data_IF_656013047050
#
_entry.id   IF_656013047050
#
_cell.length_a   1.000
_cell.length_b   1.000
_cell.length_c   1.000
_cell.angle_alpha   90.00
_cell.angle_beta   90.00
_cell.angle_gamma   90.00
#
_symmetry.space_group_name_H-M   'P 1'
#
loop_
_entity.id
_entity.type
_entity.pdbx_description
1 polymer ?
#
# COMPACT_ATOMS: atom_id res chain seq x y z
N UNK A 1 -10.50 -31.32 47.31
CA UNK A 1 -10.91 -29.76 47.05
C UNK A 1 -9.49 -29.65 45.72
N UNK A 2 -8.88 -30.72 45.20
CA UNK A 2 -7.91 -30.48 44.55
C UNK A 2 -8.58 -30.51 43.24
N UNK A 3 -9.42 -31.46 43.25
CA UNK A 3 -10.78 -31.44 41.62
C UNK A 3 -11.36 -29.81 41.11
N UNK A 4 -11.90 -29.43 42.24
CA UNK A 4 -12.29 -28.16 41.54
C UNK A 4 -11.25 -26.99 41.22
N UNK A 5 -10.04 -27.24 41.54
CA UNK A 5 -8.82 -26.34 41.31
C UNK A 5 -8.76 -26.68 40.29
N UNK A 6 -8.55 -27.79 39.76
CA UNK A 6 -8.27 -28.14 38.33
C UNK A 6 -9.71 -28.02 37.46
N UNK A 7 -10.89 -28.13 37.64
CA UNK A 7 -11.57 -27.66 36.70
C UNK A 7 -12.21 -25.98 36.54
N UNK A 8 -11.53 -25.48 37.86
CA UNK A 8 -12.03 -23.85 37.27
C UNK A 8 -10.66 -23.79 36.52
N UNK A 9 -9.33 -23.90 37.10
CA UNK A 9 -7.77 -23.78 36.29
C UNK A 9 -8.48 -23.95 34.40
N UNK A 10 -9.02 -25.15 34.40
CA UNK A 10 -9.45 -25.52 32.49
C UNK A 10 -10.26 -24.80 32.08
N UNK A 11 -11.51 -24.55 32.81
CA UNK A 11 -12.35 -23.40 32.38
C UNK A 11 -11.61 -22.10 31.75
N UNK A 12 -11.12 -22.08 33.16
CA UNK A 12 -10.25 -20.44 32.45
C UNK A 12 -9.07 -20.49 31.04
N UNK A 13 -8.56 -21.92 30.86
CA UNK A 13 -7.81 -22.35 30.17
C UNK A 13 -8.34 -22.21 28.52
N UNK A 14 -9.75 -22.84 29.18
CA UNK A 14 -10.65 -22.69 27.36
C UNK A 14 -11.29 -21.00 27.51
N UNK A 15 -11.65 -20.59 28.12
CA UNK A 15 -12.19 -19.12 27.66
C UNK A 15 -10.96 -18.08 27.64
N UNK A 16 -9.45 -18.48 27.77
CA UNK A 16 -8.40 -17.41 27.59
C UNK A 16 -7.82 -17.93 26.24
N UNK A 17 -8.21 -19.32 25.59
CA UNK A 17 -8.34 -19.36 23.94
C UNK A 17 -9.07 -18.70 23.53
N UNK A 18 -8.75 -17.20 23.17
CA UNK A 18 -8.94 -16.43 22.53
C UNK A 18 -9.30 -16.71 20.91
N UNK A 19 -10.60 -16.76 20.44
CA UNK A 19 -10.89 -17.73 18.83
C UNK A 19 -10.15 -16.59 18.14
N UNK A 20 -9.15 -16.69 17.54
CA UNK A 20 -8.61 -15.79 16.28
C UNK A 20 -9.31 -15.64 15.62
N UNK A 21 -9.76 -14.33 15.05
CA UNK A 21 -10.76 -14.79 13.65
C UNK A 21 -9.98 -13.88 12.69
N UNK A 22 -10.22 -15.47 11.69
CA UNK A 22 -9.18 -14.82 10.41
C UNK A 22 -10.31 -14.29 9.36
N UNK A 23 -10.03 -13.46 8.73
CA UNK A 23 -10.41 -12.85 7.80
C UNK A 23 -9.92 -12.84 6.36
N UNK A 24 -11.01 -12.97 5.09
CA UNK A 24 -10.37 -13.44 3.94
C UNK A 24 -10.78 -12.55 3.20
N UNK A 25 -9.56 -11.71 2.08
CA UNK A 25 -10.01 -10.88 1.08
C UNK A 25 -9.13 -11.03 -0.47
N UNK A 26 -9.57 -10.17 -1.20
CA UNK A 26 -8.98 -10.39 -2.54
C UNK A 26 -8.87 -8.68 -2.45
N UNK A 27 -7.48 -8.56 -3.05
CA UNK A 27 -6.94 -7.50 -3.29
C UNK A 27 -6.62 -7.48 -4.27
N UNK A 28 -6.20 -6.27 -5.07
CA UNK A 28 -4.91 -6.04 -6.14
C UNK A 28 -3.24 -5.76 -5.83
N UNK A 29 -2.32 -6.94 -6.10
CA UNK A 29 -1.07 -6.44 -6.21
C UNK A 29 -0.17 -6.13 -7.45
N UNK A 30 0.99 -5.23 -7.13
CA UNK A 30 1.31 -4.67 -7.73
C UNK A 30 2.61 -5.61 -8.52
N UNK A 31 2.77 -5.62 -10.12
CA UNK A 31 4.01 -6.58 -10.40
C UNK A 31 4.58 -5.61 -11.61
N UNK A 32 5.81 -6.12 -11.95
CA UNK A 32 6.62 -5.87 -13.28
C UNK A 32 5.94 -6.46 -14.66
N UNK A 33 5.23 -7.49 -14.56
CA UNK A 33 4.78 -8.66 -15.40
C UNK A 33 3.48 -8.49 -15.44
N UNK A 34 2.77 -8.43 -16.61
CA UNK A 34 1.68 -8.59 -16.98
C UNK A 34 0.76 -9.75 -16.12
N UNK A 35 1.38 -10.91 -16.52
CA UNK A 35 1.04 -11.96 -15.68
C UNK A 35 0.88 -12.60 -14.44
N UNK A 36 -0.06 -12.63 -14.03
CA UNK A 36 -0.09 -13.44 -12.39
C UNK A 36 1.03 -14.35 -11.88
N UNK A 37 1.86 -13.76 -10.90
CA UNK A 37 2.62 -14.73 -10.23
C UNK A 37 1.51 -15.28 -9.20
N UNK A 38 0.84 -15.33 -8.64
CA UNK A 38 -0.07 -15.63 -7.42
C UNK A 38 -0.81 -16.45 -8.27
N UNK A 39 -0.95 -17.60 -6.75
CA UNK A 39 -1.25 -18.73 -6.86
C UNK A 39 -2.76 -18.70 -6.65
N UNK A 40 -3.98 -19.16 -7.28
CA UNK A 40 -5.06 -18.70 -6.74
C UNK A 40 -5.49 -19.87 -5.55
N UNK A 41 -4.65 -21.08 -5.14
CA UNK A 41 -5.08 -21.62 -4.37
C UNK A 41 -4.37 -21.58 -2.79
N UNK A 42 -3.26 -20.17 -3.22
CA UNK A 42 -3.04 -19.76 -2.08
C UNK A 42 -3.03 -18.45 -1.48
N UNK A 43 -3.52 -18.39 -0.35
CA UNK A 43 -3.90 -17.44 0.43
C UNK A 43 -2.18 -16.65 1.70
N UNK A 44 -2.30 -15.19 1.19
CA UNK A 44 -1.31 -14.82 1.57
C UNK A 44 -1.59 -13.57 2.35
N UNK A 45 0.02 -13.22 3.40
CA UNK A 45 -0.31 -12.21 4.29
C UNK A 45 0.34 -10.79 3.54
N UNK A 46 -0.09 -9.70 3.83
CA UNK A 46 0.28 -8.53 3.44
C UNK A 46 1.89 -8.02 3.95
N UNK A 47 2.80 -9.37 4.92
CA UNK A 47 4.34 -9.14 4.86
C UNK A 47 4.75 -10.32 4.30
N UNK A 48 3.82 -11.01 3.23
CA UNK A 48 4.60 -12.50 2.20
C UNK A 48 5.70 -11.43 0.96
N UNK A 49 6.99 -11.39 1.18
CA UNK A 49 7.59 -10.55 -0.03
C UNK A 49 6.95 -11.04 -1.47
N UNK A 50 5.92 -12.05 -1.73
CA UNK A 50 5.17 -11.90 -3.00
C UNK A 50 4.35 -10.77 -3.12
N UNK A 51 3.85 -10.26 -1.97
CA UNK A 51 2.68 -9.19 -2.16
C UNK A 51 3.17 -7.83 -1.61
N UNK A 52 4.03 -8.00 -0.69
CA UNK A 52 4.85 -6.32 0.48
C UNK A 52 6.21 -6.10 -0.85
N UNK A 53 6.14 -6.79 -1.70
CA UNK A 53 7.30 -6.58 -2.47
C UNK A 53 7.84 -5.61 -2.89
N UNK A 54 9.13 -4.49 -2.17
CA UNK A 54 9.75 -3.37 -3.01
C UNK A 54 9.80 -3.58 -4.47
N UNK A 55 9.61 -2.97 -5.65
CA UNK A 55 9.93 -2.87 -7.12
C UNK A 55 10.85 -1.76 -7.23
N UNK A 56 12.30 -2.95 -7.30
CA UNK A 56 13.71 -2.06 -7.45
C UNK A 56 14.00 -1.79 -8.87
N UNK A 57 14.35 -0.84 -9.56
CA UNK A 57 14.75 -0.22 -10.45
C UNK A 57 16.06 0.28 -10.26
N UNK A 58 17.44 0.60 -11.34
CA UNK A 58 18.77 1.02 -10.93
C UNK A 58 18.69 2.05 -10.11
N UNK A 59 17.57 3.35 -10.23
CA UNK A 59 18.05 4.60 -9.72
C UNK A 59 17.36 4.57 -8.55
N UNK A 60 16.33 3.46 -8.51
CA UNK A 60 14.87 3.91 -7.56
C UNK A 60 14.48 2.77 -6.89
N UNK A 61 13.59 2.66 -6.22
CA UNK A 61 12.65 1.57 -5.42
C UNK A 61 11.51 2.16 -5.20
N UNK A 62 10.25 1.48 -5.75
CA UNK A 62 8.76 1.85 -5.26
C UNK A 62 8.15 0.61 -4.37
N UNK A 63 7.35 1.25 -4.08
CA UNK A 63 6.21 0.40 -2.67
C UNK A 63 5.20 1.13 -3.36
N UNK A 64 3.78 -0.05 -3.73
CA UNK A 64 2.91 0.50 -4.05
C UNK A 64 1.58 0.26 -3.08
N UNK A 65 0.51 0.91 -3.18
CA UNK A 65 -0.65 -0.17 -2.52
C UNK A 65 -2.15 0.41 -2.82
N UNK A 66 -2.67 -0.30 -3.80
CA UNK A 66 -3.96 0.22 -4.52
C UNK A 66 -5.07 0.31 -3.59
N UNK A 67 -5.95 1.01 -3.44
CA UNK A 67 -6.98 0.94 -2.31
C UNK A 67 -8.56 0.53 -2.62
N UNK A 68 -8.23 -1.43 -2.96
CA UNK A 68 -9.05 -1.50 -3.78
C UNK A 68 -9.15 -3.24 -3.33
N UNK A 69 -10.22 -3.18 -2.14
CA UNK A 69 -10.11 -4.40 -1.45
C UNK A 69 -11.13 -4.85 -1.47
N UNK A 70 -12.27 -6.49 -2.09
CA UNK A 70 -13.37 -6.94 -1.55
C UNK A 70 -13.28 -8.32 -0.46
N UNK A 71 -14.21 -8.32 0.39
CA UNK A 71 -13.95 -9.23 1.60
C UNK A 71 -14.68 -10.22 0.98
N UNK A 72 -14.29 -11.45 1.46
CA UNK A 72 -15.52 -12.75 0.80
C UNK A 72 -15.52 -13.50 2.47
N UNK A 73 -16.71 -13.70 2.61
CA UNK A 73 -17.74 -13.99 3.71
C UNK A 73 -17.76 -13.78 5.05
N UNK A 74 -19.17 -13.64 5.47
CA UNK A 74 -18.94 -12.60 6.78
C UNK A 74 -18.22 -13.15 8.18
N UNK A 75 -17.74 -11.81 8.39
CA UNK A 75 -18.06 -11.31 9.83
C UNK A 75 -17.27 -10.29 10.08
N UNK A 76 -17.50 -9.14 10.81
CA UNK A 76 -16.97 -7.46 10.95
C UNK A 76 -15.32 -7.80 11.56
N UNK A 77 -14.29 -7.62 11.28
CA UNK A 77 -13.96 -5.89 11.02
C UNK A 77 -13.07 -5.80 12.17
N UNK A 78 -11.50 -6.20 11.14
CA UNK A 78 -10.60 -4.89 11.63
C UNK A 78 -9.79 -4.72 10.88
N UNK A 79 -10.32 -3.35 10.29
CA UNK A 79 -9.37 -2.88 8.77
C UNK A 79 -7.96 -3.08 9.97
N UNK A 80 -6.33 -3.15 9.30
CA UNK A 80 -5.71 -2.54 9.83
C UNK A 80 -5.98 -1.01 9.68
N UNK A 81 -5.76 -0.03 10.34
CA UNK A 81 -5.94 1.24 10.35
C UNK A 81 -4.48 1.77 11.53
N UNK A 82 -4.19 3.05 10.53
CA UNK A 82 -4.28 3.62 9.45
C UNK A 82 -3.01 3.89 8.77
N UNK A 83 -2.77 4.91 7.95
CA UNK A 83 -1.47 5.55 8.00
C UNK A 83 -1.75 6.77 8.70
N UNK A 84 -2.12 7.49 9.54
CA UNK A 84 -2.84 7.94 10.38
C UNK A 84 -4.45 8.51 10.00
N UNK A 85 -5.11 7.90 11.15
CA UNK A 85 -6.97 7.63 11.07
C UNK A 85 -7.42 7.81 9.61
N UNK A 86 -7.88 6.87 8.92
CA UNK A 86 -9.24 6.45 7.69
C UNK A 86 -9.78 7.75 8.19
N UNK A 87 -10.02 8.94 7.68
CA UNK A 87 -11.39 9.65 7.44
C UNK A 87 -12.00 8.77 6.34
N UNK A 88 -13.33 7.68 6.74
CA UNK A 88 -14.37 7.30 6.37
C UNK A 88 -13.94 6.93 4.72
N UNK A 89 -13.84 5.80 4.10
CA UNK A 89 -13.90 5.68 2.79
C UNK A 89 -11.92 5.32 2.13
N UNK A 90 -11.46 4.03 2.14
CA UNK A 90 -11.20 3.63 0.97
C UNK A 90 -12.30 3.28 0.03
N UNK A 91 -12.37 3.84 -1.12
CA UNK A 91 -13.33 3.46 -1.94
C UNK A 91 -13.81 2.35 -1.98
N UNK A 92 -15.14 1.35 -1.57
CA UNK A 92 -15.44 0.57 -1.73
C UNK A 92 -15.61 0.09 -3.35
N UNK A 93 -15.24 -1.15 -3.88
CA UNK A 93 -15.30 -1.36 -5.57
C UNK A 93 -16.57 -0.78 -5.92
N UNK A 94 -16.35 -0.03 -7.05
CA UNK A 94 -17.62 0.75 -7.68
C UNK A 94 -17.65 1.96 -7.16
N UNK A 95 -16.92 2.61 -6.11
CA UNK A 95 -16.96 3.97 -5.51
C UNK A 95 -15.74 4.87 -6.26
N UNK A 96 -15.97 6.21 -6.62
CA UNK A 96 -15.18 7.59 -6.52
C UNK A 96 -14.59 8.37 -5.68
N UNK A 97 -13.30 8.86 -5.75
CA UNK A 97 -12.30 8.80 -6.60
C UNK A 97 -11.72 7.08 -6.38
N UNK A 98 -10.82 5.97 -6.99
CA UNK A 98 -9.88 5.42 -7.00
C UNK A 98 -8.49 5.87 -6.87
N UNK A 99 -7.76 5.37 -6.08
CA UNK A 99 -6.74 5.40 -5.47
C UNK A 99 -5.85 4.54 -5.27
N UNK A 100 -4.38 5.00 -6.04
CA UNK A 100 -3.53 4.28 -4.87
C UNK A 100 -2.27 4.84 -4.48
N UNK A 101 -1.86 4.30 -3.75
CA UNK A 101 -0.67 4.73 -2.76
C UNK A 101 0.82 4.63 -3.13
N UNK A 102 1.63 5.45 -3.69
CA UNK A 102 2.98 4.69 -4.22
C UNK A 102 4.09 5.39 -3.27
N UNK A 103 5.19 4.66 -2.65
CA UNK A 103 6.22 5.31 -1.74
C UNK A 103 7.49 4.70 -2.86
N UNK A 104 8.20 6.08 -2.69
CA UNK A 104 9.57 6.20 -3.88
C UNK A 104 10.59 6.51 -2.59
N UNK A 105 11.82 6.12 -2.96
CA UNK A 105 12.92 6.23 -2.30
C UNK A 105 14.04 6.32 -3.88
N UNK A 106 14.90 6.81 -3.99
CA UNK A 106 15.97 6.96 -4.75
C UNK A 106 17.51 7.48 -4.41
N UNK A 107 18.37 7.44 -5.28
CA UNK A 107 19.29 7.77 -4.80
C UNK A 107 19.38 9.68 -4.89
N UNK A 108 19.89 10.54 -3.96
CA UNK A 108 20.30 11.59 -3.90
C UNK A 108 20.31 12.44 -5.20
N UNK A 109 19.11 13.21 -5.45
CA UNK A 109 19.31 14.00 -6.97
C UNK A 109 19.55 13.49 -7.84
N UNK A 110 18.88 11.95 -7.93
CA UNK A 110 19.19 11.62 -9.41
C UNK A 110 17.75 11.35 -10.16
N UNK A 111 16.28 11.58 -9.43
CA UNK A 111 15.17 11.45 -10.19
C UNK A 111 14.55 11.86 -9.80
N UNK A 112 13.73 12.52 -10.40
CA UNK A 112 12.40 13.29 -10.70
C UNK A 112 11.16 12.90 -10.92
N UNK A 113 9.89 12.69 -9.65
CA UNK A 113 8.64 12.14 -10.35
C UNK A 113 7.93 12.88 -10.73
N UNK A 114 7.36 12.54 -11.92
CA UNK A 114 5.98 13.62 -12.26
C UNK A 114 4.67 12.83 -12.16
N UNK A 115 4.26 12.74 -11.10
CA UNK A 115 2.77 12.41 -10.69
C UNK A 115 1.75 12.12 -11.99
N UNK A 116 1.55 14.12 -12.02
CA UNK A 116 0.01 14.38 -13.16
C UNK A 116 0.65 13.53 -14.88
N UNK A 117 2.13 12.92 -14.80
CA UNK A 117 2.19 12.31 -16.49
C UNK A 117 1.86 10.74 -16.15
N UNK A 118 1.32 10.15 -14.71
CA UNK A 118 1.16 9.04 -14.68
C UNK A 118 -0.50 8.91 -14.75
N UNK A 119 -0.75 7.56 -15.78
CA UNK A 119 -2.02 7.03 -16.55
C UNK A 119 -2.18 5.77 -16.15
N UNK A 120 -3.38 5.36 -15.67
CA UNK A 120 -4.25 4.33 -15.37
C UNK A 120 -4.59 3.39 -16.58
N UNK A 121 -4.60 2.46 -17.05
CA UNK A 121 -5.25 1.52 -18.25
C UNK A 121 -4.47 2.63 -19.15
N UNK A 122 -3.90 3.63 -19.49
CA UNK A 122 -3.11 3.92 -20.83
C UNK A 122 -3.65 5.05 -21.18
N UNK A 123 -4.77 5.47 -20.45
CA UNK A 123 -6.22 6.62 -21.06
C UNK A 123 -6.49 7.52 -19.96
N UNK A 124 -6.59 6.84 -18.25
CA UNK A 124 -7.35 7.45 -17.43
C UNK A 124 -5.93 8.35 -16.46
N UNK A 125 -5.97 9.62 -16.74
CA UNK A 125 -5.32 10.64 -16.24
C UNK A 125 -5.12 10.76 -14.77
N UNK A 126 -3.85 10.88 -13.76
CA UNK A 126 -4.54 11.53 -12.91
C UNK A 126 -5.10 12.59 -12.50
N UNK A 127 -6.34 13.00 -11.42
CA UNK A 127 -7.14 13.75 -11.29
C UNK A 127 -6.11 14.77 -10.06
N UNK A 128 -6.06 14.29 -9.04
CA UNK A 128 -5.49 14.59 -7.98
C UNK A 128 -4.28 13.91 -7.28
N UNK A 129 -3.31 14.67 -7.35
CA UNK A 129 -2.23 14.17 -6.09
C UNK A 129 -1.73 14.62 -4.95
N UNK A 130 -1.59 14.35 -3.53
CA UNK A 130 -1.67 14.16 -2.29
C UNK A 130 -0.19 13.70 -2.26
N UNK A 131 1.05 14.46 -1.05
CA UNK A 131 2.26 14.17 -0.99
C UNK A 131 2.42 14.24 0.49
N UNK A 132 3.17 13.58 1.15
CA UNK A 132 3.77 14.02 2.39
C UNK A 132 5.24 12.97 2.73
N UNK A 133 6.36 13.72 3.38
CA UNK A 133 7.13 12.74 3.93
C UNK A 133 6.71 11.88 4.91
N UNK A 134 7.45 11.07 4.87
CA UNK A 134 7.18 9.24 5.74
C UNK A 134 6.66 9.58 6.98
N UNK A 135 5.74 9.04 7.15
CA UNK A 135 4.81 9.03 8.54
C UNK A 135 5.97 8.29 9.82
N UNK A 136 6.66 8.58 10.37
CA UNK A 136 7.51 8.07 11.43
C UNK A 136 6.62 7.06 12.12
N UNK A 137 7.62 6.08 12.89
CA UNK A 137 7.26 4.72 13.72
C UNK A 137 6.84 5.29 14.90
N UNK A 138 7.83 6.79 15.74
CA UNK A 138 7.24 6.84 16.79
C UNK A 138 6.61 8.18 16.90
N UNK A 139 6.28 8.53 17.74
CA UNK A 139 5.44 9.88 18.11
C UNK A 139 6.03 11.01 17.70
N UNK A 140 6.04 11.67 16.70
CA UNK A 140 6.75 12.88 16.16
C UNK A 140 5.86 13.65 15.42
N UNK A 141 5.91 14.72 15.13
CA UNK A 141 5.32 15.91 14.26
C UNK A 141 5.53 15.07 12.48
N UNK A 142 4.78 14.95 12.09
CA UNK A 142 4.75 14.12 10.76
C UNK A 142 4.02 15.87 9.82
N UNK A 143 4.46 15.53 8.67
CA UNK A 143 3.30 16.54 7.49
C UNK A 143 2.07 15.67 7.28
N UNK A 144 1.50 16.87 7.32
CA UNK A 144 0.15 15.84 7.11
C UNK A 144 -0.14 16.13 5.07
N UNK A 145 -1.06 15.76 4.48
CA UNK A 145 -1.10 15.12 3.26
C UNK A 145 -1.03 16.27 2.57
N UNK A 146 -0.01 16.81 1.91
CA UNK A 146 -0.19 18.27 0.95
C UNK A 146 -0.53 17.96 -0.29
N UNK A 147 -1.41 18.69 -0.78
CA UNK A 147 -1.89 18.81 -1.93
C UNK A 147 -0.94 19.39 -3.13
N UNK A 148 -0.69 18.48 -4.19
CA UNK A 148 0.40 19.37 -5.27
C UNK A 148 -0.55 19.90 -6.09
N UNK A 149 -0.07 20.81 -6.92
CA UNK A 149 -0.61 21.39 -7.90
C UNK A 149 -0.15 21.17 -8.76
N UNK A 150 -0.99 21.30 -10.15
CA UNK A 150 -0.65 20.30 -11.35
C UNK A 150 0.56 21.12 -11.86
N UNK A 151 1.53 20.04 -12.72
CA UNK A 151 2.80 20.10 -13.14
C UNK A 151 4.17 20.13 -11.89
N UNK A 152 3.53 20.03 -10.83
CA UNK A 152 4.48 20.07 -9.72
C UNK A 152 5.48 19.40 -10.19
N UNK A 153 6.50 19.26 -9.86
CA UNK A 153 7.42 18.10 -9.86
C UNK A 153 8.75 17.75 -8.57
N UNK A 154 8.70 16.64 -8.07
CA UNK A 154 8.79 16.67 -7.04
C UNK A 154 10.44 15.53 -7.27
N UNK A 155 11.30 16.30 -6.57
CA UNK A 155 12.55 15.61 -6.16
C UNK A 155 12.28 14.30 -5.26
N UNK A 156 12.82 13.37 -6.01
CA UNK A 156 13.15 12.15 -4.74
C UNK A 156 13.72 12.01 -3.86
N UNK A 157 13.31 12.10 -2.44
CA UNK A 157 14.38 12.22 -1.58
C UNK A 157 15.34 10.95 -1.79
N UNK A 158 16.41 11.28 -0.78
CA UNK A 158 17.81 9.89 -0.36
C UNK A 158 17.36 9.34 0.00
N UNK A 159 17.17 8.00 -0.48
CA UNK A 159 17.63 6.76 0.28
C UNK A 159 17.69 6.43 1.57
N UNK A 160 19.34 7.32 1.51
CA UNK A 160 20.19 7.51 2.98
C UNK A 160 19.76 8.40 3.83
N UNK A 161 18.23 9.76 3.55
CA UNK A 161 17.71 10.51 4.20
C UNK A 161 16.88 9.51 5.96
N UNK A 162 17.25 10.11 6.98
CA UNK A 162 16.64 9.41 8.14
C UNK A 162 17.18 8.38 8.50
N UNK A 163 18.34 7.70 7.98
CA UNK A 163 18.98 6.10 8.60
C UNK A 163 19.39 6.48 9.94
N UNK A 164 19.56 7.68 10.63
CA UNK A 164 20.16 8.11 12.11
C UNK A 164 18.80 7.74 12.95
N UNK A 165 17.85 8.63 12.47
CA UNK A 165 16.68 8.97 13.58
C UNK A 165 15.88 7.52 13.28
N UNK A 166 15.85 7.01 14.46
CA UNK A 166 15.21 5.64 14.94
C UNK A 166 13.29 5.60 14.53
N UNK A 167 12.94 6.70 14.42
CA UNK A 167 12.02 7.33 14.08
C UNK A 167 11.33 7.41 12.78
N UNK A 168 12.15 7.45 11.61
CA UNK A 168 11.43 7.55 10.65
C UNK A 168 11.60 6.58 9.82
N UNK A 169 10.65 5.93 8.40
CA UNK A 169 11.26 5.19 7.84
C UNK A 169 12.01 5.65 6.90
N UNK A 170 12.94 5.39 5.91
CA UNK A 170 14.48 5.61 5.96
C UNK A 170 13.73 5.86 4.29
N UNK A 171 14.01 7.45 3.72
CA UNK A 171 14.06 7.45 2.36
C UNK A 171 12.89 7.58 1.70
N UNK A 172 12.03 7.28 2.06
CA UNK A 172 10.46 6.99 1.18
C UNK A 172 9.71 8.58 1.46
N UNK A 173 8.73 8.75 0.37
CA UNK A 173 8.38 9.42 0.40
C UNK A 173 6.93 8.94 -0.30
N UNK A 174 5.81 9.53 0.43
CA UNK A 174 4.85 9.18 0.09
C UNK A 174 3.81 10.00 -0.94
N UNK A 175 2.74 9.27 -1.99
CA UNK A 175 1.97 9.98 -2.66
C UNK A 175 0.98 9.40 -3.39
N UNK A 176 -0.16 9.95 -2.75
CA UNK A 176 -1.41 9.33 -2.59
C UNK A 176 -1.73 10.09 -4.45
N UNK A 177 -1.93 8.89 -5.28
CA UNK A 177 -2.28 9.30 -6.85
C UNK A 177 -4.27 8.96 -7.02
N UNK A 178 -5.11 9.97 -7.27
CA UNK A 178 -6.40 9.85 -7.10
C UNK A 178 -6.92 10.09 -8.61
N UNK A 179 -7.59 8.93 -8.94
CA UNK A 179 -8.03 8.81 -10.59
C UNK A 179 -9.72 9.40 -10.65
N UNK A 180 -10.55 9.79 -11.71
CA UNK A 180 -11.84 9.57 -11.84
C UNK A 180 -12.53 8.74 -12.45
N UNK A 181 -12.40 7.93 -11.51
CA UNK A 181 -12.85 6.59 -12.03
C UNK A 181 -13.44 5.97 -11.14
N UNK A 182 -14.71 4.75 -11.31
CA UNK A 182 -14.98 3.83 -10.28
C UNK A 182 -13.48 2.85 -9.41
N UNK A 183 -13.78 2.84 -8.18
CA UNK A 183 -12.58 1.89 -7.91
C UNK A 183 -12.97 0.45 -8.36
N UNK A 184 -12.01 -0.33 -9.05
CA UNK A 184 -12.14 -1.79 -9.95
C UNK A 184 -12.48 -2.78 -9.07
N UNK A 185 -12.82 -3.86 -9.76
CA UNK A 185 -13.24 -5.13 -8.87
C UNK A 185 -11.18 -5.85 -8.61
N UNK A 186 -10.78 -5.95 -7.64
CA UNK A 186 -9.51 -6.96 -7.46
C UNK A 186 -8.99 -7.28 -7.86
N UNK A 187 -10.00 -8.51 -8.99
CA UNK A 187 -9.86 -9.68 -9.98
C UNK A 187 -9.94 -9.02 -10.89
N UNK A 188 -10.14 -7.78 -11.38
CA UNK A 188 -9.81 -7.06 -12.77
C UNK A 188 -8.23 -6.78 -13.02
N UNK A 189 -7.62 -7.17 -13.63
CA UNK A 189 -6.64 -6.43 -14.30
C UNK A 189 -6.50 -5.12 -14.54
N UNK A 190 -5.51 -4.46 -14.16
CA UNK A 190 -5.39 -3.04 -14.86
C UNK A 190 -3.63 -2.37 -14.44
N UNK A 191 -3.71 -1.60 -15.28
CA UNK A 191 -2.25 -1.32 -15.10
C UNK A 191 -1.74 0.44 -14.75
N UNK A 192 -0.72 0.62 -14.01
CA UNK A 192 -0.53 1.65 -13.84
C UNK A 192 1.21 2.46 -14.43
N UNK A 193 1.11 3.32 -15.35
CA UNK A 193 2.14 3.99 -16.13
C UNK A 193 2.50 5.21 -14.56
N UNK A 194 3.71 5.07 -15.10
CA UNK A 194 4.47 6.11 -13.99
C UNK A 194 5.72 6.86 -14.84
N UNK A 195 5.14 8.09 -14.42
CA UNK A 195 6.97 8.82 -15.28
C UNK A 195 7.56 9.46 -14.10
N UNK A 196 8.62 9.27 -14.29
CA UNK A 196 10.05 9.92 -13.83
C UNK A 196 11.19 10.99 -14.83
N UNK A 197 11.75 11.28 -14.36
CA UNK A 197 13.13 11.89 -14.84
C UNK A 197 14.11 11.86 -14.25
N UNK A 198 15.05 11.33 -15.22
CA UNK A 198 16.42 11.45 -14.66
C UNK A 198 17.03 12.90 -14.41
N UNK A 199 17.66 13.29 -13.40
CA UNK A 199 17.86 14.82 -13.45
C UNK A 199 19.56 15.56 -14.04
N UNK A 200 20.26 14.53 -14.14
CA UNK A 200 21.55 14.67 -14.81
C UNK A 200 21.46 14.25 -16.70
N UNK A 201 20.56 13.68 -17.17
CA UNK A 201 20.64 13.49 -18.77
C UNK A 201 19.04 14.14 -18.87
N UNK A 202 18.41 14.56 -18.48
CA UNK A 202 16.93 15.03 -18.55
C UNK A 202 16.24 13.91 -19.19
N UNK A 203 16.37 12.84 -19.01
CA UNK A 203 15.60 11.95 -19.99
C UNK A 203 14.32 10.99 -18.78
N UNK A 204 13.38 11.59 -19.63
CA UNK A 204 11.88 10.48 -19.34
C UNK A 204 12.11 9.28 -19.14
N UNK A 205 12.07 8.85 -17.88
CA UNK A 205 11.71 6.81 -17.78
C UNK A 205 10.29 6.74 -17.43
N UNK A 206 9.99 5.54 -17.80
CA UNK A 206 8.20 5.50 -18.09
C UNK A 206 8.39 3.90 -17.21
N UNK A 207 7.84 3.44 -16.26
CA UNK A 207 7.65 2.33 -15.41
C UNK A 207 6.53 2.01 -16.04
N UNK A 208 5.84 0.76 -16.21
CA UNK A 208 4.27 0.26 -15.99
C UNK A 208 4.39 -0.85 -14.79
N UNK A 209 3.83 -0.44 -14.12
CA UNK A 209 3.22 -1.63 -12.92
C UNK A 209 1.36 -2.52 -13.22
N UNK A 210 2.03 -3.47 -13.50
CA UNK A 210 0.46 -4.31 -13.48
C UNK A 210 -0.18 -5.05 -12.26
N UNK A 211 -1.32 -4.66 -12.43
CA UNK A 211 -2.39 -5.40 -10.78
C UNK A 211 -3.05 -6.44 -11.33
N UNK A 212 -2.61 -7.20 -10.68
CA UNK A 212 -3.72 -8.66 -10.39
C UNK A 212 -4.04 -8.63 -8.97
N UNK A 213 -5.06 -9.44 -8.97
CA UNK A 213 -5.70 -10.02 -7.58
C UNK A 213 -4.64 -11.00 -6.99
N UNK A 214 -4.66 -11.03 -5.74
CA UNK A 214 -4.36 -11.94 -4.44
C UNK A 214 -5.23 -12.25 -3.70
N UNK A 215 -5.37 -13.32 -3.23
CA UNK A 215 -5.70 -13.91 -1.91
C UNK A 215 -4.95 -13.50 -0.59
N UNK A 216 -5.62 -12.91 0.50
CA UNK A 216 -5.08 -12.77 1.42
C UNK A 216 -6.22 -13.44 2.87
N UNK A 217 -5.13 -13.42 4.08
CA UNK A 217 -5.69 -14.08 4.93
C UNK A 217 -5.13 -12.48 6.16
N UNK A 218 -6.01 -12.32 6.58
CA UNK A 218 -5.80 -11.48 8.10
C UNK A 218 -6.21 -12.06 9.39
N UNK A 219 -5.24 -12.81 10.20
CA UNK A 219 -5.73 -13.02 12.12
C UNK A 219 -5.86 -11.85 13.31
N UNK A 220 -6.72 -12.12 13.67
CA UNK A 220 -7.09 -10.94 14.86
C UNK A 220 -6.93 -12.03 15.89
N UNK A 221 -5.73 -11.68 16.62
CA UNK A 221 -5.72 -12.33 18.04
C UNK A 221 -6.61 -11.18 18.95
N UNK A 222 -7.68 -11.30 19.57
CA UNK A 222 -8.24 -11.00 21.03
C UNK A 222 -7.70 -10.59 21.91
#
# INVERSE_FOLDING_TARGET
MEFVKLLIFTLSTIFLSSCANVSYHVGSVAGLTEESKFDPNKTYTNYDKAVSNTLEFDEFEIMVWPYNYVKTNGHFELFFIPIDQQGSNSGSVGETPFQVSISVKGELNTIKFIPFKSVLNNDVGVQLVKWRDPKPSCNYHYTDWITLEPNTIHVVKDRQRNQEEKCMKPGWVEYLLAFNLKTPNPTERFSLALSFQDIKTNQIINKKLFFNGAKFVSTQTH
#
